data_IF_197503355893
#
_entry.id   IF_197503355893
#
_cell.length_a   1.000
_cell.length_b   1.000
_cell.length_c   1.000
_cell.angle_alpha   90.00
_cell.angle_beta   90.00
_cell.angle_gamma   90.00
#
_symmetry.space_group_name_H-M   'P 1'
#
loop_
_entity.id
_entity.type
_entity.pdbx_description
1 polymer ?
#
# COMPACT_ATOMS: atom_id res chain seq x y z
N UNK A 1 -22.38 -18.15 -14.79
CA UNK A 1 -21.14 -17.33 -14.82
C UNK A 1 -21.65 -16.14 -16.06
N UNK A 2 -22.03 -15.19 -15.98
CA UNK A 2 -22.15 -14.17 -16.95
C UNK A 2 -21.33 -13.59 -18.08
N UNK A 3 -21.50 -13.26 -18.99
CA UNK A 3 -20.25 -12.52 -19.84
C UNK A 3 -21.05 -11.03 -20.14
N UNK A 4 -20.42 -10.28 -20.78
CA UNK A 4 -20.26 -9.09 -21.64
C UNK A 4 -19.30 -9.01 -22.33
N UNK A 5 -19.73 -8.62 -23.97
CA UNK A 5 -18.87 -8.09 -25.13
C UNK A 5 -18.61 -6.97 -25.54
N UNK A 6 -16.76 -6.99 -25.39
CA UNK A 6 -16.31 -5.65 -25.54
C UNK A 6 -15.99 -5.65 -26.68
N UNK A 7 -15.73 -4.63 -27.27
CA UNK A 7 -15.26 -3.86 -28.77
C UNK A 7 -14.30 -2.86 -28.29
N UNK A 8 -12.66 -3.37 -28.57
CA UNK A 8 -11.81 -2.43 -28.33
C UNK A 8 -11.45 -2.03 -29.52
N UNK A 9 -11.38 -0.48 -30.03
CA UNK A 9 -10.69 -0.18 -31.37
C UNK A 9 -9.21 -0.19 -31.06
N UNK A 10 -8.54 -0.55 -32.42
CA UNK A 10 -7.28 -0.28 -32.84
C UNK A 10 -6.94 0.48 -33.19
N UNK A 11 -6.01 1.67 -33.18
CA UNK A 11 -5.21 2.61 -33.84
C UNK A 11 -4.82 1.68 -35.58
N UNK A 12 -5.50 2.82 -36.46
CA UNK A 12 -5.61 1.51 -37.87
C UNK A 12 -6.48 1.03 -38.33
N UNK A 13 -7.35 1.18 -37.31
CA UNK A 13 -8.78 0.64 -37.51
C UNK A 13 -9.49 -0.87 -37.51
N UNK A 14 -8.41 -1.88 -36.56
CA UNK A 14 -8.69 -2.97 -36.93
C UNK A 14 -9.78 -2.65 -35.02
N UNK A 15 -10.61 -3.93 -34.73
CA UNK A 15 -11.79 -3.76 -33.98
C UNK A 15 -10.99 -5.36 -33.35
N UNK A 16 -11.13 -5.40 -31.83
CA UNK A 16 -10.78 -6.98 -31.54
C UNK A 16 -11.67 -6.84 -30.44
N UNK A 17 -12.86 -8.07 -30.69
CA UNK A 17 -14.17 -8.53 -29.56
C UNK A 17 -13.19 -9.09 -28.33
N UNK A 18 -13.86 -9.03 -27.17
CA UNK A 18 -12.89 -10.06 -26.20
C UNK A 18 -14.42 -10.35 -25.13
N UNK A 19 -14.49 -11.31 -24.98
CA UNK A 19 -15.64 -11.93 -24.19
C UNK A 19 -15.12 -11.80 -22.41
N UNK A 20 -15.75 -10.77 -21.53
CA UNK A 20 -15.48 -10.71 -20.60
C UNK A 20 -16.47 -11.57 -19.36
N UNK A 21 -15.70 -12.33 -18.73
CA UNK A 21 -16.47 -13.36 -18.42
C UNK A 21 -16.54 -12.68 -16.62
N UNK A 22 -17.17 -12.90 -15.98
CA UNK A 22 -17.83 -12.45 -14.28
C UNK A 22 -18.53 -13.72 -13.94
N UNK A 23 -17.84 -14.15 -12.94
CA UNK A 23 -18.31 -14.97 -11.26
C UNK A 23 -19.33 -14.31 -10.29
N UNK A 24 -19.64 -15.01 -9.02
CA UNK A 24 -19.60 -13.73 -8.03
C UNK A 24 -19.33 -13.30 -7.16
N UNK A 25 -17.53 -13.45 -7.65
CA UNK A 25 -16.40 -12.94 -6.98
C UNK A 25 -15.43 -11.87 -7.55
N UNK A 26 -16.04 -11.49 -9.39
CA UNK A 26 -15.59 -10.43 -10.45
C UNK A 26 -15.29 -10.73 -11.56
N UNK A 27 -14.37 -10.38 -12.66
CA UNK A 27 -14.34 -10.51 -13.28
C UNK A 27 -13.28 -11.98 -13.36
N UNK A 28 -12.95 -12.66 -14.58
CA UNK A 28 -12.37 -13.92 -14.90
C UNK A 28 -11.18 -13.42 -15.56
N UNK A 29 -10.15 -13.47 -14.83
CA UNK A 29 -9.09 -12.86 -15.48
C UNK A 29 -8.00 -13.69 -15.60
N UNK A 30 -8.29 -15.65 -16.12
CA UNK A 30 -7.34 -16.59 -16.32
C UNK A 30 -7.73 -16.34 -18.19
N UNK A 31 -8.94 -15.29 -18.57
CA UNK A 31 -9.20 -15.42 -19.68
C UNK A 31 -8.36 -14.59 -20.62
N UNK A 32 -7.58 -12.94 -19.75
CA UNK A 32 -7.15 -12.02 -20.69
C UNK A 32 -5.79 -12.18 -20.13
N UNK A 33 -5.23 -12.67 -19.14
CA UNK A 33 -3.59 -13.15 -19.18
C UNK A 33 -3.26 -14.39 -19.46
N UNK A 34 -2.19 -14.10 -19.46
CA UNK A 34 -0.96 -15.46 -20.13
C UNK A 34 -1.06 -16.89 -19.14
N UNK A 35 -1.97 -16.93 -17.79
CA UNK A 35 -1.91 -17.64 -16.46
C UNK A 35 -2.13 -18.99 -17.51
N UNK A 36 -1.24 -19.99 -17.59
CA UNK A 36 -1.36 -21.04 -18.32
C UNK A 36 -1.21 -22.31 -16.95
N UNK A 37 -1.36 -21.62 -15.72
CA UNK A 37 -1.05 -22.87 -14.78
C UNK A 37 -2.50 -23.11 -14.06
N UNK A 38 -3.70 -22.91 -14.94
CA UNK A 38 -4.78 -23.21 -14.22
C UNK A 38 -5.79 -24.66 -15.11
N UNK A 39 -6.29 -25.41 -13.92
CA UNK A 39 -6.56 -26.20 -14.71
C UNK A 39 -7.78 -26.11 -15.48
N UNK A 40 -8.06 -27.12 -16.71
CA UNK A 40 -8.69 -26.82 -17.75
C UNK A 40 -10.32 -26.67 -17.70
N UNK A 41 -10.41 -27.13 -16.30
CA UNK A 41 -12.33 -27.05 -15.62
C UNK A 41 -12.48 -25.42 -15.02
N UNK A 42 -11.55 -25.04 -14.76
CA UNK A 42 -11.16 -24.02 -13.52
C UNK A 42 -10.65 -22.74 -13.91
N UNK A 43 -11.07 -21.62 -13.33
CA UNK A 43 -10.73 -19.97 -13.95
C UNK A 43 -10.16 -19.41 -12.62
N UNK A 44 -9.69 -18.14 -12.87
CA UNK A 44 -9.28 -17.69 -11.93
C UNK A 44 -9.85 -16.28 -12.21
N UNK A 45 -10.48 -15.68 -10.89
CA UNK A 45 -11.87 -14.50 -10.37
C UNK A 45 -10.93 -13.56 -10.03
N UNK A 46 -11.08 -12.33 -9.64
CA UNK A 46 -10.52 -11.59 -9.12
C UNK A 46 -11.38 -10.72 -8.22
N UNK A 47 -11.48 -10.79 -7.07
CA UNK A 47 -12.29 -10.23 -6.21
C UNK A 47 -11.51 -8.72 -5.59
N UNK A 48 -12.21 -7.65 -6.26
CA UNK A 48 -11.57 -6.70 -5.29
C UNK A 48 -12.40 -5.31 -4.88
N UNK A 49 -12.38 -4.77 -3.45
CA UNK A 49 -12.90 -3.46 -3.24
C UNK A 49 -13.58 -2.33 -4.16
N UNK A 50 -12.76 -2.16 -5.41
CA UNK A 50 -12.80 -1.53 -6.46
C UNK A 50 -13.90 -1.92 -7.21
N UNK A 51 -14.20 -3.07 -7.23
CA UNK A 51 -15.59 -3.65 -8.06
C UNK A 51 -17.26 -3.44 -7.57
N UNK A 52 -16.66 -3.07 -5.93
CA UNK A 52 -18.27 -3.10 -5.26
C UNK A 52 -18.43 -1.43 -5.68
N UNK A 53 -19.63 -0.85 -6.01
CA UNK A 53 -20.03 0.59 -5.66
C UNK A 53 -19.33 1.24 -4.64
N UNK A 54 -19.11 2.66 -4.16
CA UNK A 54 -18.38 3.23 -3.59
C UNK A 54 -18.52 5.08 -3.91
N UNK A 55 -18.16 5.71 -2.89
CA UNK A 55 -18.55 6.79 -2.87
C UNK A 55 -16.97 7.83 -2.89
N UNK A 56 -16.18 7.57 -3.29
CA UNK A 56 -14.59 7.94 -3.35
C UNK A 56 -14.78 9.76 -3.28
N UNK A 57 -15.49 10.04 -4.75
CA UNK A 57 -15.61 11.74 -4.80
C UNK A 57 -16.48 12.36 -3.41
N UNK A 58 -17.43 11.66 -2.79
CA UNK A 58 -17.73 12.00 -1.40
C UNK A 58 -16.68 12.30 -0.77
N UNK A 59 -15.86 11.57 -0.16
CA UNK A 59 -14.60 11.31 0.28
C UNK A 59 -13.68 12.71 0.39
N UNK A 60 -13.28 12.49 -1.23
CA UNK A 60 -12.39 13.75 -1.68
C UNK A 60 -13.14 15.15 -1.37
N UNK A 61 -14.54 14.97 -2.19
CA UNK A 61 -14.94 16.40 -1.74
C UNK A 61 -15.52 17.07 0.12
N UNK A 62 -15.47 16.01 0.93
CA UNK A 62 -15.23 16.31 2.59
C UNK A 62 -13.86 16.59 3.01
N UNK A 63 -12.84 15.41 2.18
CA UNK A 63 -11.55 16.25 2.87
C UNK A 63 -11.19 17.75 2.49
N UNK A 64 -11.10 17.79 1.12
CA UNK A 64 -10.97 18.95 0.58
C UNK A 64 -12.08 20.16 1.34
N UNK A 65 -12.82 20.28 2.37
CA UNK A 65 -13.98 20.72 2.74
C UNK A 65 -13.55 21.10 4.78
N UNK A 66 -13.06 19.75 5.09
CA UNK A 66 -12.88 19.85 6.47
C UNK A 66 -12.33 20.98 7.08
N UNK A 67 -12.54 21.09 7.82
CA UNK A 67 -12.14 22.36 8.78
C UNK A 67 -11.67 22.15 10.01
N UNK A 68 -11.30 20.29 10.30
CA UNK A 68 -11.02 19.86 11.37
C UNK A 68 -10.74 18.45 11.90
N UNK A 69 -10.38 17.50 12.48
CA UNK A 69 -10.05 16.45 12.46
C UNK A 69 -11.37 15.51 12.20
N UNK A 70 -12.21 15.93 12.76
CA UNK A 70 -13.42 15.03 13.25
C UNK A 70 -14.17 15.24 11.98
N UNK A 71 -14.20 16.16 11.04
CA UNK A 71 -14.93 16.69 9.54
C UNK A 71 -13.91 15.66 8.68
N UNK A 72 -12.36 15.35 8.72
CA UNK A 72 -11.67 15.38 7.98
C UNK A 72 -11.88 13.67 8.24
N UNK A 73 -11.89 13.22 9.52
CA UNK A 73 -12.06 11.40 9.56
C UNK A 73 -13.64 10.81 9.18
N UNK A 74 -14.24 11.70 9.51
CA UNK A 74 -16.10 11.49 8.85
C UNK A 74 -15.93 11.52 7.10
N UNK A 75 -15.28 12.11 6.30
CA UNK A 75 -15.15 12.31 4.85
C UNK A 75 -14.42 11.15 4.57
N UNK A 76 -13.34 10.46 5.51
CA UNK A 76 -12.58 9.94 5.27
C UNK A 76 -13.28 8.31 5.32
N UNK A 77 -14.57 7.87 5.64
CA UNK A 77 -15.61 6.94 6.08
C UNK A 77 -15.78 6.62 4.91
N UNK A 78 -16.03 7.65 3.79
CA UNK A 78 -16.75 7.57 2.87
C UNK A 78 -15.46 6.66 1.36
N UNK A 79 -14.34 6.65 2.14
CA UNK A 79 -13.16 5.62 1.16
C UNK A 79 -13.26 4.38 1.03
N UNK A 80 -13.61 3.98 -0.48
CA UNK A 80 -13.97 2.41 -0.36
C UNK A 80 -12.79 1.49 -0.82
N UNK A 81 -12.25 1.98 -2.24
CA UNK A 81 -10.84 1.67 -2.91
C UNK A 81 -10.07 2.84 -3.45
N UNK A 82 -8.64 2.82 -3.69
CA UNK A 82 -7.98 1.96 -3.19
C UNK A 82 -7.78 1.95 -1.61
N UNK A 83 -7.23 0.91 -0.85
CA UNK A 83 -7.00 1.80 0.48
C UNK A 83 -6.01 2.52 0.67
N UNK A 84 -5.89 3.94 1.79
CA UNK A 84 -4.49 4.86 1.54
C UNK A 84 -4.18 5.01 2.60
N UNK A 85 -2.95 5.96 3.01
CA UNK A 85 -2.58 6.04 4.08
C UNK A 85 -2.86 7.70 4.14
N UNK A 86 -3.87 8.65 4.87
CA UNK A 86 -4.03 9.86 5.34
C UNK A 86 -3.44 10.46 5.73
N UNK A 87 -2.85 11.56 6.08
CA UNK A 87 -2.08 12.28 6.82
C UNK A 87 -2.29 13.88 6.97
N UNK A 88 -2.54 14.06 8.39
CA UNK A 88 -3.48 15.63 8.40
C UNK A 88 -2.34 16.14 9.29
N UNK A 89 -2.70 17.63 8.90
CA UNK A 89 -2.48 18.85 9.90
C UNK A 89 -3.28 20.21 9.86
N UNK A 90 -3.38 20.58 10.98
CA UNK A 90 -3.91 21.71 10.68
C UNK A 90 -3.49 23.24 11.42
N UNK A 91 -4.06 24.38 11.20
CA UNK A 91 -3.64 25.76 12.21
C UNK A 91 -3.69 25.59 13.35
N UNK A 92 -4.64 24.93 13.94
CA UNK A 92 -4.44 25.03 15.21
C UNK A 92 -3.08 24.30 16.29
N UNK A 93 -1.94 23.16 15.34
CA UNK A 93 -1.33 22.47 15.69
C UNK A 93 -1.61 20.84 15.99
N UNK A 94 -2.43 20.65 15.35
CA UNK A 94 -3.00 19.22 15.21
C UNK A 94 -2.37 18.10 14.42
N UNK A 95 -1.86 17.22 14.49
CA UNK A 95 -1.58 16.66 13.31
C UNK A 95 -2.08 15.18 13.33
N UNK A 96 -2.76 14.28 12.65
CA UNK A 96 -3.24 13.17 12.49
C UNK A 96 -2.68 11.79 11.49
N UNK A 97 -3.54 10.72 11.36
CA UNK A 97 -3.12 9.75 10.51
C UNK A 97 -4.34 8.93 10.73
N UNK A 98 -4.85 8.26 9.20
CA UNK A 98 -5.87 7.38 9.50
C UNK A 98 -5.56 7.05 7.86
N UNK A 99 -5.95 4.97 8.52
CA UNK A 99 -6.25 4.07 7.06
C UNK A 99 -7.23 4.69 6.59
N UNK A 100 -7.61 4.85 5.97
CA UNK A 100 -8.85 4.98 5.23
C UNK A 100 -9.26 3.94 3.45
N UNK A 101 -9.83 3.51 2.97
CA UNK A 101 -10.50 1.94 2.26
C UNK A 101 -11.39 0.95 3.37
N UNK A 102 -12.10 -0.05 2.26
CA UNK A 102 -12.73 -1.43 2.76
C UNK A 102 -11.39 -2.70 3.33
N UNK A 103 -11.03 -3.29 4.16
CA UNK A 103 -10.54 -3.88 4.37
C UNK A 103 -11.63 -5.05 4.78
N UNK A 104 -11.45 -6.14 3.66
CA UNK A 104 -12.29 -7.08 3.71
C UNK A 104 -12.13 -8.33 5.18
N UNK A 105 -12.93 -8.56 5.69
CA UNK A 105 -12.86 -9.65 6.74
C UNK A 105 -12.66 -10.87 6.51
N UNK A 106 -11.74 -11.47 7.21
CA UNK A 106 -11.12 -13.44 6.24
C UNK A 106 -11.07 -13.81 7.67
N UNK A 107 -12.16 -15.04 7.40
CA UNK A 107 -11.73 -16.02 8.20
C UNK A 107 -11.45 -17.24 8.42
N UNK A 108 -9.71 -16.82 8.22
CA UNK A 108 -8.52 -17.51 7.31
C UNK A 108 -7.24 -17.09 7.22
N UNK A 109 -6.63 -18.18 7.23
CA UNK A 109 -4.78 -17.40 6.90
C UNK A 109 -5.00 -16.43 5.70
N UNK A 110 -4.18 -15.13 5.92
CA UNK A 110 -3.69 -14.52 4.73
C UNK A 110 -2.78 -15.21 3.91
N UNK A 111 -3.17 -15.48 2.23
CA UNK A 111 -2.58 -15.82 1.23
C UNK A 111 -2.44 -15.43 0.08
N UNK A 112 -1.37 -15.21 -0.97
CA UNK A 112 -1.19 -14.61 -2.36
C UNK A 112 -1.85 -15.98 -2.72
N UNK A 113 -1.86 -17.01 -2.79
CA UNK A 113 -2.48 -17.73 -3.63
C UNK A 113 -3.92 -17.41 -3.56
N UNK A 114 -4.22 -18.08 -5.05
CA UNK A 114 -5.37 -18.25 -5.46
C UNK A 114 -6.48 -19.25 -4.51
N UNK A 115 -7.71 -19.05 -3.91
CA UNK A 115 -8.46 -19.64 -3.36
C UNK A 115 -9.72 -20.83 -4.17
N UNK A 116 -10.22 -21.62 -3.36
CA UNK A 116 -11.21 -22.15 -3.84
C UNK A 116 -12.62 -21.24 -3.94
N UNK A 117 -12.97 -21.05 -5.12
CA UNK A 117 -14.21 -19.90 -4.81
C UNK A 117 -15.55 -20.46 -5.13
N UNK A 118 -15.53 -21.38 -4.70
CA UNK A 118 -16.69 -22.88 -4.56
C UNK A 118 -17.20 -22.78 -3.11
N UNK A 119 -16.02 -22.58 -2.43
CA UNK A 119 -15.76 -22.98 -0.88
C UNK A 119 -16.44 -21.98 -0.34
N UNK A 120 -17.60 -21.86 0.61
CA UNK A 120 -17.65 -21.20 1.65
C UNK A 120 -16.94 -20.40 2.79
N UNK A 121 -15.89 -21.39 2.64
CA UNK A 121 -14.61 -20.85 4.30
C UNK A 121 -13.95 -19.85 3.57
N UNK A 122 -13.93 -19.49 2.71
CA UNK A 122 -12.91 -18.44 1.67
C UNK A 122 -13.67 -17.11 1.72
N UNK A 123 -14.59 -16.95 1.77
CA UNK A 123 -15.39 -16.02 1.31
C UNK A 123 -15.48 -14.94 2.31
N UNK A 124 -15.76 -13.41 2.41
CA UNK A 124 -15.21 -12.08 3.01
C UNK A 124 -16.40 -12.09 3.97
N UNK A 125 -16.51 -12.09 5.00
CA UNK A 125 -17.17 -11.58 6.65
C UNK A 125 -17.47 -10.75 6.69
N UNK A 126 -18.05 -9.33 5.72
CA UNK A 126 -17.94 -8.07 5.83
C UNK A 126 -16.66 -7.14 5.74
N UNK A 127 -16.44 -6.40 6.15
CA UNK A 127 -15.37 -5.36 6.11
C UNK A 127 -15.28 -4.66 7.54
N UNK A 128 -14.11 -4.66 7.39
CA UNK A 128 -13.57 -4.35 9.11
C UNK A 128 -14.18 -2.39 9.26
N UNK A 129 -15.12 -2.16 10.64
CA UNK A 129 -15.70 -0.84 10.66
C UNK A 129 -14.46 0.00 10.81
N UNK A 130 -14.35 1.22 10.18
CA UNK A 130 -13.85 2.22 10.03
C UNK A 130 -13.08 2.62 11.04
N UNK A 131 -14.23 2.67 12.54
CA UNK A 131 -13.68 3.37 13.90
C UNK A 131 -12.13 2.18 13.97
N UNK A 132 -12.80 0.68 13.60
CA UNK A 132 -11.15 -0.05 14.56
C UNK A 132 -9.63 -0.35 13.18
N UNK A 133 -9.99 0.56 12.55
CA UNK A 133 -9.14 1.03 11.33
C UNK A 133 -7.53 2.08 12.20
N UNK A 134 -6.68 1.37 11.66
CA UNK A 134 -5.45 2.03 12.47
C UNK A 134 -5.50 3.90 12.23
N UNK A 135 -5.46 4.30 13.85
CA UNK A 135 -5.10 6.27 13.44
C UNK A 135 -4.53 6.22 14.37
N UNK A 136 -3.89 7.85 14.25
CA UNK A 136 -3.08 8.24 15.15
C UNK A 136 -3.75 9.61 15.01
N UNK A 137 -4.05 10.31 16.31
CA UNK A 137 -4.02 11.85 16.28
C UNK A 137 -3.22 12.51 17.46
N UNK A 138 -2.45 13.36 17.51
CA UNK A 138 -1.23 14.11 17.88
C UNK A 138 -0.60 13.04 19.09
N UNK A 139 0.00 11.73 18.32
CA UNK A 139 0.98 11.39 18.86
C UNK A 139 2.29 12.03 19.55
N UNK A 140 2.67 11.42 20.71
CA UNK A 140 3.68 12.54 21.78
C UNK A 140 4.90 12.33 21.57
N UNK A 141 5.12 11.50 19.71
CA UNK A 141 6.65 11.81 18.97
C UNK A 141 6.41 13.46 18.55
N UNK A 142 5.50 13.64 17.73
CA UNK A 142 5.15 15.35 17.41
C UNK A 142 5.78 15.33 16.35
N UNK A 143 5.66 13.65 15.47
CA UNK A 143 5.21 13.42 13.86
C UNK A 143 4.97 12.22 13.74
N UNK A 144 4.38 12.83 12.36
CA UNK A 144 3.81 11.38 11.43
C UNK A 144 4.37 11.49 10.10
N UNK A 145 4.86 9.60 9.88
CA UNK A 145 5.18 9.62 8.53
C UNK A 145 4.84 8.16 7.80
N UNK A 146 4.40 7.80 6.61
CA UNK A 146 3.95 7.00 6.28
C UNK A 146 4.97 6.47 4.80
N UNK A 147 5.35 5.75 4.79
CA UNK A 147 6.18 5.41 3.29
C UNK A 147 6.18 4.19 2.91
N UNK A 148 4.75 3.71 2.81
CA UNK A 148 4.12 2.19 2.41
C UNK A 148 4.49 1.43 3.32
N UNK A 149 5.48 1.49 4.52
CA UNK A 149 5.80 0.43 5.88
C UNK A 149 4.88 -0.39 6.36
N UNK A 150 4.93 -1.02 6.94
CA UNK A 150 3.76 -1.80 7.77
C UNK A 150 3.59 -0.64 9.05
N UNK A 151 2.06 -0.48 9.05
CA UNK A 151 1.40 0.54 9.81
C UNK A 151 0.98 0.17 11.29
N UNK A 152 0.60 -1.03 11.52
CA UNK A 152 0.38 -1.75 12.58
C UNK A 152 1.20 -2.87 12.82
N UNK A 153 1.36 -3.06 14.43
CA UNK A 153 2.14 -4.03 14.94
C UNK A 153 1.59 -5.29 15.20
N UNK A 154 2.16 -6.01 15.35
CA UNK A 154 1.66 -7.33 15.82
C UNK A 154 0.19 -7.50 16.92
N UNK A 155 0.47 -6.44 17.70
CA UNK A 155 -1.00 -6.74 18.63
C UNK A 155 -2.10 -6.34 17.67
N UNK A 156 -2.05 -5.98 16.80
CA UNK A 156 -2.98 -5.22 15.99
C UNK A 156 -4.29 -6.48 15.19
N UNK A 157 -5.21 -6.77 16.22
CA UNK A 157 -5.91 -8.16 15.94
C UNK A 157 -6.29 -8.27 14.10
N UNK A 158 -6.45 -7.60 13.33
CA UNK A 158 -6.75 -7.79 12.17
C UNK A 158 -5.99 -7.53 11.03
N UNK A 159 -5.92 -8.49 10.65
CA UNK A 159 -5.16 -8.63 8.97
C UNK A 159 -5.37 -7.49 7.81
N UNK A 160 -4.30 -6.80 7.65
CA UNK A 160 -3.99 -5.88 6.75
C UNK A 160 -3.27 -6.02 5.24
N UNK A 161 -2.39 -6.98 5.72
CA UNK A 161 -1.20 -6.89 3.91
C UNK A 161 -0.26 -7.91 4.48
N UNK A 162 -0.04 -8.24 4.20
CA UNK A 162 1.72 -8.81 4.17
C UNK A 162 2.85 -8.43 3.05
N UNK A 163 2.41 -6.95 2.30
CA UNK A 163 2.88 -6.59 1.05
C UNK A 163 3.01 -5.28 1.43
N UNK A 164 4.39 -5.35 1.83
CA UNK A 164 4.76 -3.47 2.36
C UNK A 164 6.22 -3.56 1.99
N UNK A 165 6.85 -2.10 1.81
CA UNK A 165 7.73 -1.80 1.19
C UNK A 165 8.79 -1.66 2.57
N UNK A 166 9.92 -2.65 2.23
CA UNK A 166 10.80 -2.44 3.11
C UNK A 166 11.19 -1.26 3.77
N UNK A 167 11.25 -1.54 5.32
CA UNK A 167 11.66 -0.18 6.03
C UNK A 167 12.65 0.83 6.11
N UNK A 168 13.06 1.41 4.95
CA UNK A 168 14.32 1.74 4.80
C UNK A 168 13.83 3.49 5.01
N UNK A 169 12.64 3.50 3.61
CA UNK A 169 12.06 5.25 3.63
C UNK A 169 12.18 5.73 5.04
N UNK A 170 11.21 4.45 5.50
CA UNK A 170 10.52 5.16 7.19
C UNK A 170 11.11 5.22 8.07
N UNK A 171 12.34 4.82 8.69
CA UNK A 171 13.82 5.11 9.16
C UNK A 171 13.91 5.94 8.85
N UNK A 172 14.36 6.39 7.70
CA UNK A 172 15.63 7.81 7.34
C UNK A 172 14.18 8.78 7.31
N UNK A 173 13.41 9.13 7.06
CA UNK A 173 12.35 9.29 7.48
C UNK A 173 12.40 10.29 8.68
N UNK A 174 11.84 9.30 9.08
CA UNK A 174 11.77 9.40 11.36
C UNK A 174 13.31 9.73 11.55
N UNK A 175 14.44 9.18 11.53
CA UNK A 175 15.55 9.74 11.58
C UNK A 175 15.99 11.53 11.30
N UNK A 176 15.27 11.92 10.11
CA UNK A 176 15.42 13.07 9.90
C UNK A 176 14.08 14.23 10.39
N UNK A 177 13.15 13.67 10.59
CA UNK A 177 12.00 14.20 11.26
C UNK A 177 12.34 14.58 12.62
N UNK A 178 12.91 13.69 13.57
CA UNK A 178 13.56 13.42 14.93
C UNK A 178 15.09 14.53 15.09
N UNK A 179 15.80 14.65 13.67
CA UNK A 179 17.03 15.47 14.03
C UNK A 179 16.80 16.75 14.53
N UNK A 180 15.70 17.34 14.68
CA UNK A 180 15.38 18.86 14.69
C UNK A 180 14.03 18.97 15.45
N UNK A 181 13.92 19.84 17.03
CA UNK A 181 12.80 20.14 17.48
C UNK A 181 11.68 20.58 16.97
N UNK A 182 12.15 21.99 15.54
CA UNK A 182 10.98 22.25 14.81
C UNK A 182 11.79 22.29 13.51
N UNK A 183 11.04 21.77 12.64
CA UNK A 183 11.36 21.80 11.05
C UNK A 183 11.23 23.14 10.31
N UNK A 184 11.72 23.46 9.60
CA UNK A 184 11.32 24.67 8.29
C UNK A 184 10.55 23.97 7.42
N UNK A 185 9.98 24.75 6.18
CA UNK A 185 9.54 24.26 4.93
C UNK A 185 10.67 23.91 3.62
N UNK A 186 12.11 24.79 4.68
CA UNK A 186 13.40 24.18 3.88
C UNK A 186 13.68 22.80 4.34
N UNK A 187 13.71 22.30 5.43
CA UNK A 187 13.76 21.29 5.87
C UNK A 187 13.16 19.76 5.38
N UNK A 188 11.87 20.28 5.04
CA UNK A 188 10.85 19.31 4.64
C UNK A 188 11.47 18.88 2.92
N UNK A 189 11.61 20.21 2.34
CA UNK A 189 12.32 19.95 1.02
C UNK A 189 13.15 19.04 0.73
N UNK A 190 14.06 19.76 2.00
CA UNK A 190 15.51 18.54 1.78
C UNK A 190 15.53 17.18 2.38
N UNK A 191 14.11 16.65 2.90
CA UNK A 191 13.96 15.42 3.68
C UNK A 191 13.54 14.67 2.12
N UNK A 192 12.52 15.01 0.85
CA UNK A 192 12.25 14.58 0.18
C UNK A 192 12.63 14.56 -1.25
N UNK A 193 14.30 15.09 -0.66
CA UNK A 193 15.37 15.35 -1.66
C UNK A 193 16.41 14.29 -1.49
N UNK A 194 16.28 13.75 0.04
CA UNK A 194 16.81 12.68 0.66
C UNK A 194 17.43 11.35 -0.45
N UNK A 195 18.96 11.05 -0.25
CA UNK A 195 18.92 9.91 -1.85
C UNK A 195 20.08 9.20 -0.93
N UNK A 196 19.80 9.28 0.49
CA UNK A 196 20.75 8.24 1.51
C UNK A 196 19.82 7.10 1.27
N UNK A 197 21.38 5.75 1.02
CA UNK A 197 20.60 4.51 0.82
C UNK A 197 21.20 3.84 2.64
N UNK A 198 20.20 3.44 3.26
CA UNK A 198 20.42 2.73 4.49
C UNK A 198 20.50 1.36 4.52
N UNK A 199 20.25 0.61 3.43
CA UNK A 199 19.94 -0.75 3.03
C UNK A 199 21.41 -0.45 2.41
N UNK A 200 22.28 0.48 1.97
CA UNK A 200 23.40 0.50 1.43
C UNK A 200 24.55 0.08 2.57
N UNK A 201 24.17 0.78 3.68
CA UNK A 201 24.99 1.46 5.04
C UNK A 201 24.98 -0.82 5.52
N UNK A 202 23.57 -0.38 5.72
CA UNK A 202 23.88 -1.83 6.36
C UNK A 202 24.67 -3.13 5.67
N UNK A 203 24.52 -3.49 4.32
CA UNK A 203 25.01 -4.29 3.32
C UNK A 203 26.86 -3.98 3.72
N UNK A 204 27.00 -2.71 3.81
CA UNK A 204 28.65 -2.50 3.25
C UNK A 204 29.27 -2.82 4.68
N UNK A 205 28.17 -2.55 5.53
CA UNK A 205 28.58 -3.25 7.52
C UNK A 205 28.69 -4.87 7.27
N UNK A 206 27.82 -5.69 6.95
CA UNK A 206 28.28 -6.44 6.39
C UNK A 206 29.30 -7.32 5.82
N UNK A 207 29.86 -6.46 4.78
CA UNK A 207 30.58 -7.26 4.10
C UNK A 207 31.98 -6.38 4.15
N UNK A 208 32.16 -5.35 4.88
CA UNK A 208 33.14 -4.94 5.27
C UNK A 208 34.64 -5.47 5.60
N UNK A 209 34.56 -6.36 5.80
CA UNK A 209 35.49 -7.52 6.65
C UNK A 209 35.94 -8.45 5.18
N UNK A 210 35.25 -9.23 4.59
CA UNK A 210 35.27 -9.36 3.21
C UNK A 210 35.98 -8.73 2.31
N UNK A 211 35.52 -7.44 2.16
CA UNK A 211 35.81 -6.44 1.35
C UNK A 211 36.95 -5.90 1.36
N UNK A 212 37.62 -6.09 3.13
CA UNK A 212 38.99 -5.53 3.11
C UNK A 212 40.45 -6.57 2.67
N UNK A 213 39.60 -7.71 3.33
CA UNK A 213 40.74 -9.27 2.32
C UNK A 213 40.70 -9.30 1.36
N UNK A 214 39.87 -8.93 0.28
CA UNK A 214 39.72 -9.24 -1.16
C UNK A 214 40.84 -8.00 -1.56
N UNK A 215 40.75 -6.07 -1.09
CA UNK A 215 41.62 -5.24 -0.91
C UNK A 215 43.00 -5.74 -0.80
N UNK A 216 43.39 -6.57 0.49
CA UNK A 216 44.42 -6.98 0.94
C UNK A 216 45.36 -7.92 -0.17
N UNK A 217 44.49 -8.65 -0.76
CA UNK A 217 44.68 -9.72 -2.01
C UNK A 217 44.95 -9.19 -3.54
N UNK A 218 44.27 -8.20 -3.89
CA UNK A 218 43.68 -7.38 -5.41
C UNK A 218 44.20 -5.59 -4.91
N UNK A 219 45.60 -5.71 -5.12
CA UNK A 219 46.14 -3.86 -4.90
C UNK A 219 44.87 -3.20 -5.77
N UNK A 220 44.66 -3.54 -6.87
CA UNK A 220 43.71 -2.52 -7.82
C UNK A 220 41.89 -2.07 -7.42
N UNK A 221 42.00 -2.67 -6.26
CA UNK A 221 40.93 -2.38 -5.63
C UNK A 221 40.87 -1.06 -4.54
N UNK A 222 42.00 -0.83 -4.27
CA UNK A 222 42.71 0.08 -2.97
C UNK A 222 42.40 1.35 -3.16
N UNK A 223 42.02 1.55 -4.67
CA UNK A 223 41.36 3.27 -5.07
C UNK A 223 39.93 3.72 -5.79
N UNK A 224 39.00 2.71 -5.24
CA UNK A 224 38.05 2.94 -5.62
C UNK A 224 36.61 3.40 -4.22
N UNK A 225 37.65 3.48 -3.40
CA UNK A 225 36.54 3.69 -2.30
C UNK A 225 37.34 5.13 -1.28
N UNK A 226 37.44 6.09 -2.24
CA UNK A 226 37.25 7.30 -2.28
C UNK A 226 36.51 8.73 -2.57
#
# INVERSE_FOLDING_TARGET
MGYEEEKIAIRGGREVKKKVRFTRHGPVISDLTKITNVPAEEVLAFKWTAHEPSDEFRCLYGVNRACNWHEFLQSLSYQAAPTLNYVYADTAGNIGYSLAGKVPLRPYDPTLLPLPGWSEEFEWQGYLPFSEQPRLYNPPEGAIATANNRIADESYPYFLSDLFDPPYRIRRIKELLSAKERLSPEDMAAIQQDIVSNHAKELIGLLKNDLEAIADKDRSLKNTAA
#
